data_IF_799666074007
#
_entry.id   IF_799666074007
#
_cell.length_a   1.000
_cell.length_b   1.000
_cell.length_c   1.000
_cell.angle_alpha   90.00
_cell.angle_beta   90.00
_cell.angle_gamma   90.00
#
_symmetry.space_group_name_H-M   'P 1'
#
loop_
_entity.id
_entity.type
_entity.pdbx_description
1 polymer ?
#
# COMPACT_ATOMS: atom_id res chain seq x y z
N UNK A 1 -13.95 -5.57 0.63
CA UNK A 1 -14.73 -4.72 1.58
C UNK A 1 -16.04 -5.25 1.95
N UNK A 2 -15.94 -5.28 3.64
CA UNK A 2 -17.12 -5.96 4.18
C UNK A 2 -18.40 -5.47 3.70
N UNK A 3 -19.20 -6.10 3.50
CA UNK A 3 -20.80 -5.56 2.90
C UNK A 3 -21.69 -5.20 4.19
N UNK A 4 -22.10 -3.66 4.55
CA UNK A 4 -22.81 -2.88 5.01
C UNK A 4 -22.07 -2.05 6.62
N UNK A 5 -20.66 -1.91 6.59
CA UNK A 5 -19.77 -1.78 7.14
C UNK A 5 -18.86 -0.67 6.76
N UNK A 6 -19.49 0.06 5.99
CA UNK A 6 -19.36 1.75 5.21
C UNK A 6 -19.94 2.73 6.83
N UNK A 7 -18.70 3.34 7.33
CA UNK A 7 -19.18 4.10 8.14
C UNK A 7 -19.27 5.71 7.80
N UNK A 8 -19.19 6.33 6.30
CA UNK A 8 -19.40 7.41 6.12
C UNK A 8 -20.27 7.97 5.24
N UNK A 9 -20.34 8.75 4.88
CA UNK A 9 -21.43 9.37 3.81
C UNK A 9 -20.76 9.97 2.24
N UNK A 10 -20.51 10.22 1.08
CA UNK A 10 -20.41 10.87 0.18
C UNK A 10 -20.66 12.39 0.94
N UNK A 11 -19.56 13.39 0.14
CA UNK A 11 -18.89 14.36 0.00
C UNK A 11 -18.42 14.54 1.91
N UNK A 12 -18.73 13.50 2.88
CA UNK A 12 -18.16 13.39 3.90
C UNK A 12 -16.25 13.85 4.39
N UNK A 13 -15.78 14.69 4.93
CA UNK A 13 -14.49 14.87 5.11
C UNK A 13 -13.85 14.20 6.01
N UNK A 14 -13.11 13.16 6.03
CA UNK A 14 -12.27 12.42 6.83
C UNK A 14 -11.01 12.93 7.25
N UNK A 15 -10.73 12.78 8.09
CA UNK A 15 -9.70 12.52 9.27
C UNK A 15 -8.63 11.43 8.96
N UNK A 16 -7.07 11.29 9.10
CA UNK A 16 -6.69 10.43 9.22
C UNK A 16 -6.65 9.28 10.34
N UNK A 17 -6.91 8.35 10.36
CA UNK A 17 -6.99 7.73 11.26
C UNK A 17 -8.53 7.19 11.65
N UNK A 18 -9.48 7.76 10.89
CA UNK A 18 -10.97 7.57 11.28
C UNK A 18 -11.31 6.41 10.32
N UNK A 19 -11.99 5.69 10.54
CA UNK A 19 -12.54 4.38 10.07
C UNK A 19 -13.57 5.15 9.60
N UNK A 20 -13.28 3.76 8.01
CA UNK A 20 -14.26 4.14 6.97
C UNK A 20 -15.55 3.19 6.48
N UNK A 21 -14.70 2.49 7.17
CA UNK A 21 -15.45 0.80 6.73
C UNK A 21 -14.43 -0.06 7.25
N UNK A 22 -14.65 -1.91 7.23
CA UNK A 22 -14.01 -3.09 7.87
C UNK A 22 -13.86 -4.10 6.18
N UNK A 23 -12.61 -4.35 6.56
CA UNK A 23 -11.98 -4.90 5.24
C UNK A 23 -12.83 -5.96 5.01
N UNK A 24 -12.71 -7.11 3.54
CA UNK A 24 -13.67 -7.86 2.96
C UNK A 24 -13.61 -7.99 1.80
N UNK A 25 -14.63 -8.87 1.74
CA UNK A 25 -14.30 -9.91 0.38
C UNK A 25 -15.33 -9.19 -0.93
N UNK A 26 -16.01 -8.01 -0.81
CA UNK A 26 -17.02 -8.35 -2.57
C UNK A 26 -16.51 -7.31 -3.15
N UNK A 27 -17.58 -8.16 -4.31
CA UNK A 27 -16.76 -7.80 -5.93
C UNK A 27 -15.84 -8.85 -6.46
N UNK A 28 -15.26 -8.32 -6.96
CA UNK A 28 -14.20 -9.54 -8.16
C UNK A 28 -13.26 -9.46 -7.17
N UNK A 29 -13.33 -10.77 -6.37
CA UNK A 29 -11.93 -11.15 -5.15
C UNK A 29 -12.59 -12.48 -4.82
N UNK A 30 -11.16 -12.62 -4.41
CA UNK A 30 -11.09 -14.49 -4.25
C UNK A 30 -11.01 -14.34 -3.31
N UNK A 31 -10.56 -13.78 -2.41
CA UNK A 31 -9.90 -13.81 -0.65
C UNK A 31 -10.41 -12.85 -0.17
N UNK A 32 -10.39 -12.25 1.35
CA UNK A 32 -10.67 -11.12 1.87
C UNK A 32 -9.23 -10.39 1.97
N UNK A 33 -9.06 -9.25 1.38
CA UNK A 33 -8.28 -7.99 1.06
C UNK A 33 -8.63 -6.68 1.36
N UNK A 34 -7.81 -5.58 0.83
CA UNK A 34 -8.10 -4.30 1.33
C UNK A 34 -7.11 -4.08 -0.25
N UNK A 35 -7.97 -4.00 -0.83
CA UNK A 35 -7.36 -3.23 -2.67
C UNK A 35 -7.96 -1.41 -2.28
N UNK A 36 -6.41 -1.17 -2.25
CA UNK A 36 -6.51 0.47 -2.39
C UNK A 36 -5.70 1.04 -3.27
N UNK A 37 -6.04 2.28 -3.43
CA UNK A 37 -5.20 2.97 -4.97
C UNK A 37 -5.35 4.49 -4.90
N UNK A 38 -4.25 5.18 -5.27
CA UNK A 38 -4.15 6.65 -4.91
C UNK A 38 -3.96 6.81 -6.60
N UNK A 39 -5.04 8.63 -7.23
CA UNK A 39 -4.99 8.72 -8.46
C UNK A 39 -4.83 10.37 -8.40
N UNK A 40 -4.48 10.85 -9.28
CA UNK A 40 -4.42 12.59 -9.35
C UNK A 40 -5.53 12.62 -9.82
N UNK A 41 -6.61 12.37 -10.52
CA UNK A 41 -7.92 12.66 -10.87
C UNK A 41 -9.06 11.83 -10.88
N UNK A 42 -10.11 12.75 -10.46
CA UNK A 42 -11.59 11.56 -10.39
C UNK A 42 -12.08 10.37 -11.41
N UNK A 43 -11.51 10.44 -12.94
CA UNK A 43 -11.55 9.47 -14.07
C UNK A 43 -10.76 8.64 -13.78
N UNK A 44 -11.33 7.42 -14.01
CA UNK A 44 -10.19 5.84 -13.61
C UNK A 44 -9.61 5.65 -14.57
N UNK A 45 -10.28 5.92 -16.32
CA UNK A 45 -9.74 5.83 -17.23
C UNK A 45 -8.00 6.65 -17.42
N UNK A 46 -8.57 7.76 -17.34
CA UNK A 46 -7.68 8.77 -17.77
C UNK A 46 -6.57 9.04 -16.65
N UNK A 47 -6.60 8.41 -15.32
CA UNK A 47 -5.63 9.42 -13.95
C UNK A 47 -4.11 8.42 -14.19
N UNK A 48 -3.29 9.19 -13.64
CA UNK A 48 -2.50 8.43 -13.29
C UNK A 48 -2.11 7.93 -11.65
N UNK A 49 -1.79 7.18 -11.63
CA UNK A 49 -1.68 6.35 -10.61
C UNK A 49 -0.44 6.88 -9.91
N UNK A 50 -0.67 7.61 -8.77
CA UNK A 50 0.06 8.08 -7.52
C UNK A 50 1.43 7.45 -6.79
N UNK A 51 2.70 7.67 -6.55
CA UNK A 51 3.69 6.89 -5.95
C UNK A 51 3.06 6.98 -4.28
N UNK A 52 3.03 6.44 -3.64
CA UNK A 52 2.72 5.82 -2.34
C UNK A 52 3.38 5.66 -1.50
N UNK A 53 4.08 6.72 -0.62
CA UNK A 53 4.76 6.42 0.60
C UNK A 53 3.76 6.05 2.17
N UNK A 54 4.72 4.61 2.68
CA UNK A 54 4.23 4.20 3.77
C UNK A 54 5.47 5.04 5.32
N UNK A 55 4.63 4.92 6.44
CA UNK A 55 5.28 5.37 7.22
C UNK A 55 5.23 3.79 8.40
N UNK A 56 6.68 3.84 8.69
CA UNK A 56 6.66 2.91 9.97
C UNK A 56 6.79 1.59 8.50
N UNK A 57 7.00 1.66 7.78
CA UNK A 57 7.36 0.27 7.03
C UNK A 57 9.05 -0.33 7.06
N UNK A 58 9.35 -1.20 6.90
CA UNK A 58 10.73 -1.75 6.94
C UNK A 58 10.74 -3.20 5.46
N UNK A 59 11.37 -2.52 4.77
CA UNK A 59 11.26 -3.41 3.34
C UNK A 59 12.91 -4.22 3.39
N UNK A 60 12.51 -5.63 3.17
CA UNK A 60 14.24 -6.71 2.89
C UNK A 60 13.65 -6.97 1.95
N UNK A 61 15.29 -7.30 1.20
CA UNK A 61 15.45 -8.08 0.25
C UNK A 61 14.27 -9.87 0.60
N UNK A 62 13.59 -9.86 -0.66
CA UNK A 62 13.29 -11.23 -0.58
C UNK A 62 13.98 -12.69 -1.55
N UNK A 63 14.68 -13.35 -0.77
CA UNK A 63 16.00 -14.58 -0.78
C UNK A 63 15.02 -15.30 -2.00
N UNK A 64 15.73 -15.55 -3.22
CA UNK A 64 15.35 -15.88 -4.25
C UNK A 64 14.40 -15.59 -5.08
N UNK A 65 13.66 -14.59 -5.26
CA UNK A 65 12.37 -14.11 -5.51
C UNK A 65 12.73 -14.02 -7.05
N UNK A 66 14.02 -14.37 -7.45
CA UNK A 66 14.80 -14.35 -9.27
C UNK A 66 14.04 -15.15 -9.37
N UNK A 67 13.43 -16.64 -8.61
CA UNK A 67 12.97 -18.08 -9.24
C UNK A 67 11.36 -17.69 -9.71
N UNK A 68 10.88 -16.65 -9.32
CA UNK A 68 9.38 -16.19 -9.59
C UNK A 68 8.89 -15.00 -10.35
N UNK A 69 10.27 -14.26 -10.28
CA UNK A 69 10.35 -12.89 -11.79
C UNK A 69 11.74 -12.29 -12.14
N UNK A 70 12.03 -12.99 -13.48
CA UNK A 70 12.78 -13.03 -13.96
C UNK A 70 13.77 -11.45 -14.13
N UNK A 71 12.66 -9.94 -14.04
CA UNK A 71 12.39 -9.05 -14.61
C UNK A 71 14.12 -8.32 -13.28
N UNK A 72 15.03 -7.30 -13.65
CA UNK A 72 15.65 -6.46 -12.87
C UNK A 72 14.76 -6.37 -11.55
N UNK A 73 15.61 -6.23 -10.61
CA UNK A 73 14.80 -5.98 -9.30
C UNK A 73 15.09 -4.35 -8.97
N UNK A 74 14.74 -3.58 -8.26
CA UNK A 74 15.30 -2.39 -8.02
C UNK A 74 16.12 -1.61 -7.00
N UNK A 75 17.22 -0.89 -7.21
CA UNK A 75 17.96 -1.42 -6.25
C UNK A 75 17.74 -0.55 -5.12
N UNK A 76 18.06 -1.02 -4.09
CA UNK A 76 17.65 -0.59 -2.50
C UNK A 76 18.02 0.55 -2.15
N UNK A 77 19.04 1.01 -2.45
CA UNK A 77 19.97 2.34 -1.65
C UNK A 77 18.94 3.00 -3.13
N UNK A 78 18.94 3.11 -4.16
CA UNK A 78 17.55 3.93 -4.89
C UNK A 78 16.19 4.16 -4.55
N UNK A 79 15.69 3.05 -3.29
CA UNK A 79 14.64 3.30 -2.93
C UNK A 79 14.15 4.23 -2.21
N UNK A 80 13.52 5.37 -1.70
CA UNK A 80 13.31 6.19 -0.89
C UNK A 80 12.39 5.81 0.27
N UNK A 81 12.71 6.07 1.72
CA UNK A 81 12.52 5.39 2.84
C UNK A 81 10.76 5.31 2.62
N UNK A 82 10.03 4.53 3.05
CA UNK A 82 8.88 4.59 2.61
C UNK A 82 8.06 4.17 1.42
N UNK A 83 9.14 3.56 0.51
CA UNK A 83 8.21 3.19 -0.71
C UNK A 83 8.64 1.52 -0.83
N UNK A 84 7.80 0.79 -0.88
CA UNK A 84 7.57 -0.63 -1.15
C UNK A 84 8.22 -0.92 -2.84
N UNK A 85 8.72 -1.35 -3.19
CA UNK A 85 8.97 -2.23 -4.50
C UNK A 85 9.18 -3.74 -4.65
N UNK A 86 8.67 -4.37 -6.06
CA UNK A 86 8.74 -5.27 -5.90
C UNK A 86 10.40 -6.41 -5.50
N UNK A 87 10.19 -7.89 -5.20
CA UNK A 87 11.08 -8.64 -4.52
C UNK A 87 11.31 -8.04 -3.16
N UNK A 88 11.12 -7.24 -2.59
CA UNK A 88 11.06 -6.88 -1.02
C UNK A 88 9.85 -7.61 -0.26
N UNK A 89 10.33 -8.08 0.61
CA UNK A 89 9.29 -8.56 2.10
C UNK A 89 9.28 -7.20 2.63
N UNK A 90 8.30 -6.81 3.34
CA UNK A 90 7.85 -5.51 3.77
C UNK A 90 7.09 -6.16 5.23
N UNK A 91 7.38 -5.58 6.08
CA UNK A 91 6.99 -5.44 7.56
C UNK A 91 6.66 -4.35 7.98
N UNK A 92 6.16 -3.89 9.70
CA UNK A 92 6.08 -3.21 10.10
C UNK A 92 7.12 -2.71 10.76
N UNK A 93 7.59 -1.40 11.00
CA UNK A 93 8.78 -1.20 11.40
C UNK A 93 8.68 -0.37 12.56
N UNK A 94 9.33 -0.69 13.60
CA UNK A 94 9.76 -0.82 15.18
C UNK A 94 9.60 0.78 15.10
N UNK A 95 9.49 1.64 16.06
CA UNK A 95 9.71 2.90 16.37
C UNK A 95 11.01 3.64 16.53
N UNK A 96 11.98 2.69 16.84
CA UNK A 96 13.31 3.06 16.82
C UNK A 96 13.83 3.35 15.04
N UNK A 97 13.69 2.12 14.08
CA UNK A 97 13.76 2.50 12.79
C UNK A 97 13.12 3.04 11.87
N UNK A 98 12.25 3.90 12.64
CA UNK A 98 11.43 4.83 12.09
C UNK A 98 11.96 6.49 12.19
N UNK A 99 12.43 6.32 13.16
CA UNK A 99 13.27 7.25 13.35
C UNK A 99 15.00 7.95 12.63
N UNK A 100 15.56 6.56 12.04
CA UNK A 100 16.69 6.72 11.38
C UNK A 100 16.37 7.53 10.02
N UNK A 101 15.20 7.93 9.59
CA UNK A 101 14.82 8.21 8.39
C UNK A 101 14.45 9.41 8.11
N UNK A 102 15.65 10.14 8.88
CA UNK A 102 15.53 11.79 9.14
C UNK A 102 16.60 12.13 7.98
#
# INVERSE_FOLDING_TARGET
MKKDSICVSKGEHVQRGQKVACCGNTGNSSEPHLHFHMQNTKSFHSSYGLPLRFSHCACSPCPGYEKSDSRPLQDRQSLPFGYISRGYIVRNATKEESDHAL
#
